data_IF_999556500648
#
_entry.id   IF_999556500648
#
_cell.length_a   1.000
_cell.length_b   1.000
_cell.length_c   1.000
_cell.angle_alpha   90.00
_cell.angle_beta   90.00
_cell.angle_gamma   90.00
#
_symmetry.space_group_name_H-M   'P 1'
#
loop_
_entity.id
_entity.type
_entity.pdbx_description
1 polymer ?
#
# COMPACT_ATOMS: atom_id res chain seq x y z
N UNK A 1 -32.38 5.65 1.63
CA UNK A 1 -30.87 6.47 1.21
C UNK A 1 -30.00 5.58 1.09
N UNK A 2 -30.37 5.05 -0.19
CA UNK A 2 -29.60 3.48 -0.82
C UNK A 2 -28.60 4.14 -2.30
N UNK A 3 -27.44 3.55 -2.60
CA UNK A 3 -26.73 4.03 -3.77
C UNK A 3 -25.71 3.65 -3.20
N UNK A 4 -24.97 3.79 -2.34
CA UNK A 4 -23.35 3.81 -2.37
C UNK A 4 -22.57 3.04 -1.92
N UNK A 5 -23.04 1.73 -2.21
CA UNK A 5 -22.28 0.30 -2.12
C UNK A 5 -22.47 -0.95 -2.89
N UNK A 6 -22.43 -0.99 -4.07
CA UNK A 6 -22.72 -1.52 -5.14
C UNK A 6 -21.46 -1.76 -6.05
N UNK A 7 -20.68 -0.81 -6.58
CA UNK A 7 -19.30 -0.78 -7.49
C UNK A 7 -18.10 -0.97 -6.79
N UNK A 8 -17.42 -0.44 -5.73
CA UNK A 8 -16.70 -0.78 -4.95
C UNK A 8 -16.67 -2.36 -4.66
N UNK A 9 -17.46 -2.70 -4.24
CA UNK A 9 -18.15 -4.41 -4.42
C UNK A 9 -17.33 -4.92 -5.36
N UNK A 10 -17.38 -4.77 -6.67
CA UNK A 10 -16.97 -5.03 -8.13
C UNK A 10 -15.17 -5.19 -8.40
N UNK A 11 -14.69 -4.04 -7.70
CA UNK A 11 -13.33 -4.49 -7.98
C UNK A 11 -12.97 -5.48 -6.62
N UNK A 12 -13.54 -5.63 -5.73
CA UNK A 12 -13.65 -6.32 -4.12
C UNK A 12 -13.88 -7.91 -4.82
N UNK A 13 -14.91 -7.81 -5.76
CA UNK A 13 -14.94 -9.42 -6.38
C UNK A 13 -14.39 -10.21 -7.39
N UNK A 14 -14.01 -9.06 -8.24
CA UNK A 14 -12.86 -9.25 -8.83
C UNK A 14 -11.18 -10.23 -8.75
N UNK A 15 -11.14 -9.20 -7.34
CA UNK A 15 -9.51 -9.64 -6.77
C UNK A 15 -9.72 -11.27 -6.50
N UNK A 16 -10.89 -11.79 -5.27
CA UNK A 16 -11.00 -12.68 -4.50
C UNK A 16 -11.06 -14.13 -5.29
N UNK A 17 -11.82 -14.35 -6.51
CA UNK A 17 -11.49 -15.64 -7.06
C UNK A 17 -10.38 -16.33 -7.37
N UNK A 18 -9.38 -17.05 -6.90
CA UNK A 18 -8.48 -18.09 -7.29
C UNK A 18 -7.03 -17.69 -6.51
N UNK A 19 -6.85 -18.80 -5.58
CA UNK A 19 -5.57 -19.55 -5.70
C UNK A 19 -5.75 -20.53 -4.33
N UNK A 20 -5.28 -21.96 -4.80
CA UNK A 20 -4.82 -23.04 -3.88
C UNK A 20 -3.26 -23.05 -3.97
N UNK A 21 -2.81 -23.66 -2.22
CA UNK A 21 -1.36 -23.67 -2.65
C UNK A 21 -1.28 -24.60 -3.10
N UNK A 22 0.48 -25.00 -3.72
CA UNK A 22 0.64 -25.86 -3.78
C UNK A 22 2.49 -25.66 -3.61
N UNK A 23 3.06 -27.11 -3.24
CA UNK A 23 4.54 -27.38 -2.65
C UNK A 23 5.39 -27.49 -2.96
N UNK A 24 6.61 -27.49 -2.41
CA UNK A 24 8.00 -27.99 -2.16
C UNK A 24 9.25 -27.01 -3.36
N UNK A 25 10.15 -27.71 -2.78
CA UNK A 25 11.47 -26.89 -3.44
C UNK A 25 12.84 -27.01 -2.33
N UNK A 26 13.93 -27.71 -2.13
CA UNK A 26 14.92 -27.35 -1.69
C UNK A 26 16.16 -27.79 -2.06
N UNK A 27 17.38 -27.63 -1.85
CA UNK A 27 18.28 -26.88 -1.03
C UNK A 27 18.49 -25.37 -0.96
N UNK A 28 19.82 -24.77 -1.06
CA UNK A 28 20.98 -25.61 -0.01
C UNK A 28 22.00 -24.20 -0.01
N UNK A 29 23.07 -24.47 0.88
CA UNK A 29 23.35 -23.55 1.69
C UNK A 29 25.01 -22.74 1.02
N UNK A 30 25.69 -21.56 1.69
CA UNK A 30 27.04 -21.51 1.90
C UNK A 30 27.64 -20.46 2.77
N UNK A 31 27.98 -20.57 3.49
CA UNK A 31 29.07 -19.79 3.41
C UNK A 31 29.18 -18.38 4.98
N UNK A 32 29.04 -18.42 5.64
CA UNK A 32 29.46 -17.59 7.43
C UNK A 32 30.13 -15.90 7.16
N UNK A 33 28.77 -15.74 8.05
CA UNK A 33 29.09 -14.82 8.68
C UNK A 33 28.02 -15.09 10.04
N UNK A 34 27.86 -13.73 11.59
CA UNK A 34 27.25 -13.70 12.62
C UNK A 34 25.89 -13.81 12.79
N UNK A 35 25.12 -15.12 12.50
CA UNK A 35 23.89 -14.78 12.28
C UNK A 35 23.42 -14.59 13.60
N UNK A 36 23.34 -13.34 14.37
CA UNK A 36 22.72 -13.15 15.59
C UNK A 36 21.36 -12.24 15.09
N UNK A 37 20.12 -13.36 14.87
CA UNK A 37 18.68 -13.12 14.83
C UNK A 37 18.30 -11.76 14.91
N UNK A 38 18.16 -10.85 14.19
CA UNK A 38 17.93 -9.56 14.24
C UNK A 38 16.42 -9.39 14.71
N UNK A 39 16.43 -9.45 16.18
CA UNK A 39 14.87 -9.27 16.90
C UNK A 39 14.55 -7.66 16.44
N UNK A 40 13.18 -6.98 17.04
CA UNK A 40 13.17 -5.52 17.00
C UNK A 40 13.68 -4.78 17.98
N UNK A 41 14.35 -3.45 17.51
CA UNK A 41 14.47 -2.44 18.23
C UNK A 41 14.27 -2.03 19.38
N UNK A 42 14.70 -2.31 20.42
CA UNK A 42 14.66 -1.63 21.95
C UNK A 42 14.26 -0.24 21.88
N UNK A 43 12.98 0.23 21.91
CA UNK A 43 12.75 1.66 22.57
C UNK A 43 12.75 1.88 24.24
N UNK A 44 13.71 2.59 24.43
CA UNK A 44 13.68 2.36 25.71
C UNK A 44 13.21 3.70 26.65
N UNK A 45 13.04 4.86 25.41
CA UNK A 45 12.32 6.08 26.00
C UNK A 45 11.67 6.60 25.23
N UNK A 46 11.15 8.11 25.21
CA UNK A 46 9.96 8.14 24.18
C UNK A 46 10.76 9.44 22.97
N UNK A 47 12.39 9.90 23.21
CA UNK A 47 12.79 10.32 22.00
C UNK A 47 13.20 9.27 21.32
N UNK A 48 13.80 8.31 21.85
CA UNK A 48 14.05 6.65 20.53
C UNK A 48 13.20 6.29 19.90
N UNK A 49 11.54 6.35 20.48
CA UNK A 49 10.28 5.66 19.74
C UNK A 49 10.16 6.74 18.79
N UNK A 50 10.27 8.40 18.65
CA UNK A 50 10.03 8.94 18.33
C UNK A 50 10.66 9.33 17.12
N UNK A 51 12.09 9.14 17.15
CA UNK A 51 12.88 9.23 16.15
C UNK A 51 12.97 7.78 15.18
N UNK A 52 12.87 6.86 15.99
CA UNK A 52 12.61 5.64 15.17
C UNK A 52 11.04 5.49 14.09
N UNK A 53 9.90 6.07 14.73
CA UNK A 53 8.88 6.33 13.68
C UNK A 53 9.53 7.10 12.45
N UNK A 54 10.31 8.14 12.97
CA UNK A 54 10.03 9.25 11.85
C UNK A 54 11.19 9.12 10.77
N UNK A 55 11.95 7.97 11.02
CA UNK A 55 13.37 7.62 10.19
C UNK A 55 12.52 6.71 9.04
N UNK A 56 11.18 5.93 9.31
CA UNK A 56 10.71 5.12 8.59
C UNK A 56 9.74 5.73 7.41
N UNK A 57 9.32 5.16 6.48
CA UNK A 57 7.79 5.29 5.80
C UNK A 57 6.80 4.17 6.49
N UNK A 58 7.44 3.44 7.20
CA UNK A 58 6.56 2.51 8.06
C UNK A 58 6.68 1.59 9.07
N UNK A 59 6.47 2.41 10.02
CA UNK A 59 7.54 1.21 11.35
C UNK A 59 6.41 0.71 12.04
N UNK A 60 6.68 -0.50 12.93
CA UNK A 60 5.76 -1.22 13.78
C UNK A 60 6.90 -1.62 15.10
N UNK A 61 5.30 -0.44 16.08
CA UNK A 61 6.35 -1.32 17.19
C UNK A 61 5.22 -1.84 18.26
N UNK A 62 5.39 -2.79 18.64
CA UNK A 62 5.22 -4.34 19.83
C UNK A 62 5.28 -3.44 21.03
N UNK A 63 4.08 -2.58 21.45
CA UNK A 63 4.08 -2.68 23.51
C UNK A 63 3.56 -3.51 23.87
N UNK A 64 4.39 -4.15 24.69
CA UNK A 64 4.06 -5.01 25.53
C UNK A 64 4.50 -5.16 27.53
N UNK A 65 3.88 -5.00 28.13
CA UNK A 65 3.75 -4.67 29.35
C UNK A 65 4.20 -6.20 30.07
N UNK A 66 4.16 -7.04 29.28
CA UNK A 66 3.78 -8.51 29.83
C UNK A 66 5.20 -9.01 28.57
N UNK A 67 6.50 -9.33 28.53
CA UNK A 67 7.08 -10.35 27.38
C UNK A 67 6.62 -11.63 27.79
N UNK A 68 6.47 -12.17 28.35
CA UNK A 68 6.22 -13.91 28.53
C UNK A 68 4.66 -14.41 27.36
N UNK A 69 3.94 -13.32 26.63
CA UNK A 69 2.85 -13.79 26.26
C UNK A 69 3.06 -14.52 24.75
N UNK A 70 2.35 -15.15 24.24
CA UNK A 70 2.59 -15.99 22.83
C UNK A 70 2.92 -15.13 21.67
N UNK A 71 1.74 -13.61 21.78
CA UNK A 71 2.28 -13.06 20.78
C UNK A 71 3.54 -12.02 20.19
N UNK A 72 4.06 -12.01 21.81
CA UNK A 72 5.45 -11.88 21.35
C UNK A 72 6.37 -12.52 20.39
N UNK A 73 6.33 -13.65 20.75
CA UNK A 73 7.43 -14.86 19.74
C UNK A 73 6.30 -14.84 18.08
N UNK A 74 5.41 -14.22 18.06
CA UNK A 74 4.56 -14.54 16.80
C UNK A 74 5.32 -13.25 15.92
N UNK A 75 5.26 -11.76 16.78
CA UNK A 75 6.06 -10.47 16.62
C UNK A 75 7.09 -10.79 15.91
N UNK A 76 7.90 -11.53 16.99
CA UNK A 76 10.04 -11.44 16.01
C UNK A 76 9.91 -12.37 15.14
N UNK A 77 8.42 -13.58 14.87
CA UNK A 77 8.98 -13.70 13.71
C UNK A 77 8.31 -13.10 12.33
N UNK A 78 7.75 -11.98 12.76
CA UNK A 78 7.35 -11.25 11.06
C UNK A 78 8.51 -9.90 11.24
N UNK A 79 9.62 -9.91 12.28
CA UNK A 79 11.18 -9.43 12.04
C UNK A 79 12.10 -9.87 10.78
N UNK A 80 11.97 -11.14 11.01
CA UNK A 80 12.62 -11.97 10.00
C UNK A 80 11.80 -12.22 8.42
N UNK A 81 10.37 -11.63 8.26
CA UNK A 81 9.55 -12.10 7.24
C UNK A 81 9.85 -10.54 6.67
N UNK A 82 9.60 -9.46 7.22
CA UNK A 82 9.39 -8.52 6.88
C UNK A 82 10.30 -7.17 6.74
N UNK A 83 11.77 -7.77 5.90
CA UNK A 83 13.18 -6.84 6.46
C UNK A 83 13.04 -5.70 5.72
N UNK A 84 11.97 -4.93 4.77
CA UNK A 84 11.94 -3.42 4.66
C UNK A 84 11.35 -2.94 5.30
N UNK A 85 10.63 -3.75 6.47
CA UNK A 85 9.71 -2.71 7.54
C UNK A 85 10.68 -2.54 8.79
N UNK A 86 10.96 -1.38 9.44
CA UNK A 86 11.43 -1.61 10.50
C UNK A 86 10.33 -1.51 12.09
N UNK A 87 10.91 -2.63 12.50
CA UNK A 87 10.19 -3.36 13.77
C UNK A 87 11.02 -3.12 15.39
N UNK A 88 10.23 -2.08 15.84
CA UNK A 88 10.33 -1.77 17.51
C UNK A 88 10.07 -2.28 18.84
N UNK A 89 10.41 -2.61 19.77
CA UNK A 89 9.69 -3.13 21.12
C UNK A 89 9.73 -2.20 22.01
N UNK A 90 8.73 -1.93 23.01
CA UNK A 90 8.94 -1.45 24.37
C UNK A 90 8.04 -1.92 25.22
N UNK A 91 8.82 -1.92 26.33
CA UNK A 91 7.78 -1.97 27.64
C UNK A 91 7.90 -0.65 28.77
N UNK A 92 8.63 0.15 27.98
CA UNK A 92 8.78 1.44 28.96
C UNK A 92 7.47 2.24 29.04
N UNK A 93 7.01 2.64 30.57
CA UNK A 93 6.11 3.14 30.61
C UNK A 93 6.23 4.75 30.27
N UNK A 94 7.21 5.12 30.05
CA UNK A 94 6.73 6.63 29.75
C UNK A 94 6.24 6.20 28.22
N UNK A 95 7.42 4.94 27.49
CA UNK A 95 6.48 5.26 25.73
C UNK A 95 5.28 4.63 26.19
N UNK A 96 4.91 4.00 26.91
CA UNK A 96 3.70 3.18 26.35
C UNK A 96 2.36 4.35 26.91
N UNK A 97 2.69 5.17 27.97
CA UNK A 97 2.22 6.59 27.92
C UNK A 97 1.96 7.73 27.07
N UNK A 98 2.75 8.13 26.21
CA UNK A 98 3.20 8.34 25.09
C UNK A 98 1.97 8.22 23.75
N UNK A 99 1.76 6.57 23.42
CA UNK A 99 1.28 6.38 22.49
C UNK A 99 -0.15 5.68 22.90
N UNK A 100 -0.64 6.16 24.27
CA UNK A 100 -1.86 5.68 24.66
C UNK A 100 -1.97 4.27 25.04
N UNK A 101 -1.07 4.01 25.39
CA UNK A 101 -0.68 2.24 25.50
C UNK A 101 -1.62 2.00 26.42
N UNK A 102 -2.56 2.21 26.98
CA UNK A 102 -3.27 1.11 28.24
C UNK A 102 -3.50 -0.91 28.40
N UNK A 103 -2.86 -1.14 27.45
CA UNK A 103 -2.71 -2.46 27.03
C UNK A 103 -2.09 -3.01 26.03
N UNK A 104 -1.42 -4.38 26.51
CA UNK A 104 -0.68 -5.23 25.15
C UNK A 104 -1.21 -4.93 23.88
N UNK A 105 -0.07 -4.23 22.85
CA UNK A 105 -0.47 -4.11 21.51
C UNK A 105 0.35 -4.15 20.89
N UNK A 106 0.17 -3.90 19.62
CA UNK A 106 0.95 -3.73 18.73
C UNK A 106 0.58 -2.65 17.13
N UNK A 107 1.31 -1.70 17.23
CA UNK A 107 0.69 -0.60 16.24
C UNK A 107 1.84 -0.63 15.26
N UNK A 108 1.24 0.17 13.79
CA UNK A 108 2.16 0.36 12.16
C UNK A 108 1.79 1.73 12.53
N UNK A 109 2.40 2.56 12.59
CA UNK A 109 2.88 3.78 12.26
C UNK A 109 3.31 3.91 10.90
N UNK A 110 2.49 4.91 9.83
CA UNK A 110 2.55 5.37 8.41
C UNK A 110 2.62 6.65 7.83
N UNK A 111 3.98 7.16 7.46
CA UNK A 111 4.18 8.23 7.01
C UNK A 111 3.52 9.28 5.84
N UNK A 112 3.02 8.20 5.01
CA UNK A 112 2.03 8.86 3.98
C UNK A 112 0.82 9.34 3.97
N UNK A 113 0.10 9.19 4.89
CA UNK A 113 -0.69 10.22 5.62
C UNK A 113 -1.02 10.37 6.73
N UNK A 114 0.35 9.76 7.68
CA UNK A 114 0.38 10.12 9.20
C UNK A 114 -0.72 9.34 10.44
N UNK A 115 -1.15 7.97 9.62
CA UNK A 115 -1.40 7.26 10.59
C UNK A 115 -1.56 6.30 11.47
N UNK A 116 -1.74 6.10 12.54
CA UNK A 116 -1.41 4.96 13.22
C UNK A 116 -2.56 3.62 13.67
N UNK A 117 -2.29 2.70 13.30
CA UNK A 117 -3.13 1.80 13.26
C UNK A 117 -2.76 0.58 14.20
N UNK A 118 -3.61 0.06 15.19
CA UNK A 118 -3.39 -0.35 16.37
C UNK A 118 -4.00 -1.68 16.14
N UNK A 119 -3.08 -2.96 17.17
CA UNK A 119 -4.29 -4.03 16.99
C UNK A 119 -4.03 -3.90 18.88
N UNK A 120 -5.25 -4.40 19.57
CA UNK A 120 -5.16 -4.95 20.95
C UNK A 120 -6.86 -5.59 21.47
N UNK A 121 -6.21 -6.12 22.78
CA UNK A 121 -7.48 -7.04 22.97
C UNK A 121 -8.02 -8.29 22.07
N UNK A 122 -8.79 -8.40 21.71
CA UNK A 122 -8.92 -10.13 21.24
C UNK A 122 -7.73 -10.15 20.39
N UNK A 123 -8.04 -9.07 19.13
CA UNK A 123 -6.81 -9.05 18.19
C UNK A 123 -5.65 -10.09 18.75
N UNK A 124 -5.10 -9.32 19.55
CA UNK A 124 -3.43 -9.60 20.16
C UNK A 124 -3.74 -11.04 21.28
N UNK A 125 -4.97 -11.56 22.01
CA UNK A 125 -5.08 -12.51 22.69
C UNK A 125 -5.29 -13.63 21.55
N UNK A 126 -5.60 -13.97 20.39
CA UNK A 126 -5.66 -14.65 19.63
C UNK A 126 -4.49 -14.54 18.40
N UNK A 127 -3.54 -13.78 18.41
CA UNK A 127 -2.76 -13.50 17.31
C UNK A 127 -2.28 -15.04 16.81
N UNK A 128 -2.18 -14.90 15.32
CA UNK A 128 -1.64 -15.63 14.39
C UNK A 128 -0.62 -15.23 13.42
N UNK A 129 0.50 -15.87 13.40
CA UNK A 129 1.65 -15.43 12.54
C UNK A 129 0.92 -15.05 10.73
N UNK A 130 -0.04 -15.41 10.77
CA UNK A 130 -0.71 -15.88 8.88
C UNK A 130 -1.70 -14.37 9.40
N UNK A 131 -2.15 -13.73 10.49
CA UNK A 131 -3.45 -13.16 10.61
C UNK A 131 -2.19 -11.30 10.98
N UNK A 132 -1.25 -11.20 11.65
CA UNK A 132 -0.23 -10.44 12.16
C UNK A 132 0.10 -10.11 10.56
N UNK A 133 0.76 -11.16 9.98
CA UNK A 133 1.18 -10.59 8.53
C UNK A 133 0.25 -10.12 7.48
N UNK A 134 -0.98 -10.55 7.47
CA UNK A 134 -2.18 -10.43 6.45
C UNK A 134 -1.90 -8.71 7.09
N UNK A 135 -2.28 -8.13 8.30
CA UNK A 135 -2.07 -6.74 9.06
C UNK A 135 -0.81 -5.91 8.49
N UNK A 136 0.29 -6.77 8.78
CA UNK A 136 1.03 -5.86 7.77
C UNK A 136 1.36 -5.50 6.39
N UNK A 137 1.28 -6.76 5.47
CA UNK A 137 0.99 -7.23 4.22
C UNK A 137 0.26 -5.52 3.55
N UNK A 138 -1.34 -5.65 3.84
CA UNK A 138 -2.63 -4.88 3.85
C UNK A 138 -1.93 -3.34 3.95
N UNK A 139 -1.42 -3.20 5.62
CA UNK A 139 -1.16 -1.81 5.61
C UNK A 139 0.13 -0.74 5.48
N UNK A 140 1.02 -1.87 5.22
CA UNK A 140 2.38 -1.25 4.76
C UNK A 140 2.59 -0.40 3.46
N UNK A 141 1.77 1.09 3.40
CA UNK A 141 1.47 1.76 2.55
C UNK A 141 2.40 2.83 2.32
N UNK A 142 2.93 3.03 1.54
CA UNK A 142 4.54 3.89 1.21
C UNK A 142 4.36 5.18 0.56
N UNK A 143 5.38 5.80 0.70
CA UNK A 143 4.89 7.16 -0.40
C UNK A 143 4.33 7.08 -2.20
N UNK A 144 5.09 5.98 -2.20
CA UNK A 144 4.71 5.00 -3.24
C UNK A 144 5.04 3.76 -3.01
N UNK A 145 3.80 2.76 -3.22
CA UNK A 145 3.02 2.00 -2.74
C UNK A 145 3.38 0.65 -3.99
N UNK A 146 3.72 -0.32 -3.92
CA UNK A 146 3.23 -1.40 -4.61
C UNK A 146 2.38 -1.90 -5.13
N UNK A 147 1.43 -2.07 -6.01
CA UNK A 147 0.21 -2.66 -6.08
C UNK A 147 0.47 -4.01 -6.31
N UNK A 148 -0.57 -5.04 -4.98
CA UNK A 148 -1.08 -6.28 -5.59
C UNK A 148 -2.29 -6.74 -4.53
N UNK A 149 -2.81 -7.65 -4.80
CA UNK A 149 -4.32 -7.57 -4.01
C UNK A 149 -4.35 -7.50 -2.61
N UNK A 150 -3.05 -7.50 -2.12
CA UNK A 150 -3.09 -7.39 -0.71
C UNK A 150 -3.29 -6.00 -0.11
N UNK A 151 -2.13 -5.52 -0.62
CA UNK A 151 -1.52 -3.79 -0.33
C UNK A 151 -3.45 -2.93 -1.79
N UNK A 152 -3.92 -3.13 -2.14
CA UNK A 152 -4.97 -3.19 -2.72
C UNK A 152 -6.05 -2.89 -1.93
N UNK A 153 -6.72 -4.13 -0.68
CA UNK A 153 -6.98 -3.37 0.43
C UNK A 153 -7.06 -2.63 1.55
N UNK A 154 -5.74 -2.35 1.36
CA UNK A 154 -5.27 -1.56 2.17
C UNK A 154 -5.60 -0.07 1.80
N UNK A 155 -5.38 0.28 0.50
CA UNK A 155 -5.34 1.75 -0.16
C UNK A 155 -7.55 1.91 0.14
N UNK A 156 -7.82 0.94 -0.57
CA UNK A 156 -9.30 1.18 -0.14
C UNK A 156 -9.63 1.82 1.42
N UNK A 157 -8.76 1.55 2.40
CA UNK A 157 -9.11 1.81 3.97
C UNK A 157 -8.54 2.94 4.38
N UNK A 158 -7.34 3.72 3.17
CA UNK A 158 -7.74 4.98 3.75
C UNK A 158 -7.98 5.86 3.40
N UNK A 159 -7.94 7.59 4.54
CA UNK A 159 -8.99 8.41 3.90
C UNK A 159 -8.52 9.51 2.99
N UNK A 160 -7.59 8.67 2.17
CA UNK A 160 -7.26 9.55 0.67
C UNK A 160 -8.02 8.79 0.13
N UNK A 161 -8.89 9.58 -0.51
CA UNK A 161 -9.85 9.29 -1.66
C UNK A 161 -9.04 9.27 -2.74
N UNK A 162 -8.02 9.95 -3.54
CA UNK A 162 -7.22 10.13 -4.82
C UNK A 162 -6.63 9.06 -4.83
N UNK A 163 -6.08 8.36 -5.47
CA UNK A 163 -5.05 7.81 -5.98
C UNK A 163 -4.85 7.89 -7.51
N UNK A 164 -3.34 8.05 -7.38
CA UNK A 164 -2.74 7.79 -8.95
C UNK A 164 -2.31 6.79 -8.48
N UNK A 165 -1.92 6.12 -9.97
CA UNK A 165 -1.90 5.15 -10.22
C UNK A 165 -0.49 5.34 -11.94
N UNK A 166 1.02 4.60 -11.09
CA UNK A 166 1.93 5.01 -12.71
C UNK A 166 1.85 3.75 -13.01
N UNK A 167 1.27 3.04 -14.67
CA UNK A 167 1.33 1.35 -14.82
C UNK A 167 2.62 1.41 -16.22
N UNK A 168 3.69 0.23 -15.55
CA UNK A 168 4.78 0.83 -16.23
C UNK A 168 5.55 -1.17 -16.09
N UNK A 169 5.73 -1.25 -16.98
CA UNK A 169 6.61 -2.62 -16.93
C UNK A 169 8.18 -2.38 -15.96
N UNK A 170 8.67 -3.15 -14.99
CA UNK A 170 9.75 -2.93 -13.84
C UNK A 170 11.06 -3.46 -14.90
N UNK A 171 10.61 -4.55 -15.73
CA UNK A 171 12.20 -4.82 -16.69
C UNK A 171 12.15 -3.86 -17.82
N UNK A 172 11.31 -2.70 -18.20
CA UNK A 172 11.86 -1.71 -18.89
C UNK A 172 12.96 -0.89 -18.53
N UNK A 173 13.99 -0.89 -19.39
CA UNK A 173 15.16 0.31 -19.18
C UNK A 173 14.69 1.41 -18.45
N UNK A 174 13.59 2.03 -18.83
CA UNK A 174 12.81 3.02 -18.57
C UNK A 174 12.35 3.28 -17.14
N UNK A 175 12.37 2.29 -16.38
CA UNK A 175 11.83 2.06 -15.20
C UNK A 175 12.45 3.16 -13.88
N UNK A 176 13.45 3.07 -13.87
CA UNK A 176 14.16 3.44 -13.18
C UNK A 176 14.42 5.12 -12.88
N UNK A 177 14.82 5.71 -13.82
CA UNK A 177 14.21 7.13 -13.82
C UNK A 177 12.73 7.47 -13.96
N UNK A 178 12.04 6.92 -14.42
CA UNK A 178 10.54 6.97 -14.54
C UNK A 178 10.04 7.20 -12.99
N UNK A 179 10.48 5.88 -12.30
CA UNK A 179 10.03 5.67 -10.67
C UNK A 179 11.04 6.40 -9.81
N UNK A 180 12.13 6.93 -10.21
CA UNK A 180 12.98 8.45 -9.21
C UNK A 180 12.05 9.76 -9.14
N UNK A 181 11.38 10.16 -10.86
CA UNK A 181 10.69 10.94 -11.15
C UNK A 181 9.68 11.32 -10.45
N UNK A 182 8.87 10.06 -10.52
CA UNK A 182 7.21 9.63 -9.85
C UNK A 182 7.26 10.05 -8.45
N UNK A 183 8.78 9.20 -7.42
CA UNK A 183 9.07 9.43 -6.38
C UNK A 183 8.77 11.02 -5.94
N UNK A 184 9.60 11.92 -6.88
CA UNK A 184 9.94 13.12 -7.02
C UNK A 184 8.48 13.62 -6.31
N UNK A 185 7.80 13.38 -7.55
CA UNK A 185 6.30 13.95 -7.93
C UNK A 185 5.21 13.75 -6.42
N UNK A 186 5.66 12.51 -6.14
CA UNK A 186 4.50 12.04 -4.98
C UNK A 186 4.91 13.22 -3.74
N UNK A 187 6.02 13.69 -3.30
CA UNK A 187 6.07 14.60 -2.42
C UNK A 187 5.62 15.65 -2.38
N UNK A 188 4.92 16.30 -3.33
CA UNK A 188 4.07 17.61 -4.01
C UNK A 188 2.47 17.24 -3.56
N UNK A 189 2.39 15.96 -3.29
CA UNK A 189 0.87 15.40 -2.94
C UNK A 189 0.48 14.57 -1.94
N UNK A 190 1.54 14.65 -0.82
CA UNK A 190 1.41 13.33 0.29
C UNK A 190 0.46 13.90 1.10
N UNK A 191 -0.60 13.14 1.90
CA UNK A 191 -1.39 13.66 2.44
C UNK A 191 -3.18 13.85 1.63
N UNK A 192 -2.55 14.16 0.68
CA UNK A 192 -3.61 14.40 -0.79
C UNK A 192 -4.18 13.36 -1.91
N UNK A 193 -2.95 12.79 -2.27
CA UNK A 193 -2.98 11.91 -3.23
C UNK A 193 -2.03 10.30 -2.71
N UNK A 194 -2.71 9.21 -2.95
CA UNK A 194 -1.89 8.09 -2.85
C UNK A 194 -0.86 8.02 -4.42
N UNK A 195 0.47 7.60 -4.43
CA UNK A 195 1.00 7.62 -5.39
C UNK A 195 1.44 5.49 -5.45
N UNK A 196 0.97 4.88 -6.47
CA UNK A 196 1.28 3.78 -6.63
C UNK A 196 1.85 3.36 -7.74
N UNK A 197 2.48 2.25 -7.73
CA UNK A 197 2.94 1.03 -9.01
C UNK A 197 2.24 0.23 -9.59
N UNK A 198 1.95 -0.04 -10.50
CA UNK A 198 1.18 -1.28 -11.08
C UNK A 198 1.96 -1.84 -12.04
N UNK A 199 3.08 -2.98 -11.11
CA UNK A 199 4.01 -3.37 -13.00
C UNK A 199 2.81 -3.92 -13.99
N UNK A 200 3.07 -3.84 -15.25
CA UNK A 200 2.69 -4.49 -16.02
C UNK A 200 3.04 -5.84 -16.67
N UNK A 201 4.06 -6.30 -16.32
CA UNK A 201 5.15 -7.72 -16.38
C UNK A 201 4.21 -8.44 -15.08
N UNK A 202 3.53 -8.40 -14.23
CA UNK A 202 2.71 -9.10 -13.30
C UNK A 202 0.77 -9.17 -14.14
N UNK A 203 1.10 -10.51 -14.86
CA UNK A 203 -0.16 -10.92 -15.41
C UNK A 203 -1.05 -11.01 -14.65
N UNK A 204 -1.35 -11.09 -13.17
CA UNK A 204 -2.37 -10.40 -12.25
C UNK A 204 -2.98 -8.91 -12.55
N UNK A 205 -2.21 -8.43 -12.40
CA UNK A 205 -1.94 -6.80 -12.43
C UNK A 205 -3.33 -6.07 -13.92
N UNK A 206 -3.26 -7.18 -14.83
CA UNK A 206 -4.10 -7.17 -16.29
C UNK A 206 -5.29 -6.57 -15.96
N UNK A 207 -6.15 -7.01 -14.81
CA UNK A 207 -7.20 -6.45 -14.15
C UNK A 207 -7.39 -5.36 -14.11
N UNK A 208 -6.34 -4.57 -13.53
CA UNK A 208 -6.22 -3.41 -13.17
C UNK A 208 -6.07 -2.58 -14.24
N UNK A 209 -5.34 -2.80 -15.27
CA UNK A 209 -4.65 -2.14 -16.23
C UNK A 209 -6.19 -2.22 -17.21
N UNK A 210 -6.99 -2.84 -17.19
CA UNK A 210 -7.87 -3.35 -18.45
C UNK A 210 -9.31 -2.28 -17.84
N UNK A 211 -9.05 -2.40 -15.88
CA UNK A 211 -10.67 -1.14 -15.66
C UNK A 211 -10.52 0.33 -16.23
N UNK A 212 -8.82 0.44 -16.26
CA UNK A 212 -8.61 1.81 -16.95
C UNK A 212 -8.46 2.28 -18.49
N UNK A 213 -8.81 0.82 -18.93
CA UNK A 213 -9.56 0.42 -20.23
C UNK A 213 -7.79 0.96 -21.31
N UNK A 214 -6.72 0.74 -20.60
CA UNK A 214 -5.15 0.67 -21.15
C UNK A 214 -5.00 -0.46 -21.78
N UNK A 215 -3.79 0.18 -22.46
CA UNK A 215 -3.36 -1.32 -23.55
C UNK A 215 -1.66 -0.99 -23.18
N UNK A 216 -1.56 -2.76 -23.33
CA UNK A 216 0.04 -2.43 -23.39
C UNK A 216 0.73 -1.21 -24.30
N UNK A 217 0.26 -1.45 -25.68
CA UNK A 217 0.97 -0.39 -26.71
C UNK A 217 1.04 0.96 -26.00
N UNK A 218 0.32 1.69 -25.15
CA UNK A 218 0.13 2.81 -24.15
C UNK A 218 0.50 3.16 -23.41
N UNK A 219 1.81 2.21 -22.80
CA UNK A 219 2.34 2.32 -21.40
C UNK A 219 3.74 2.55 -21.68
N UNK A 220 4.72 3.31 -20.83
CA UNK A 220 3.84 3.51 -19.57
C UNK A 220 2.68 4.31 -19.45
N UNK A 221 1.96 4.68 -18.70
CA UNK A 221 0.57 5.38 -18.67
C UNK A 221 0.37 5.84 -17.01
N UNK A 222 -0.29 7.36 -17.12
CA UNK A 222 -0.83 7.52 -15.30
C UNK A 222 -2.44 7.03 -15.70
N UNK A 223 -2.72 6.66 -14.42
CA UNK A 223 -4.11 6.52 -14.10
C UNK A 223 -4.60 7.22 -13.19
N UNK A 224 -5.44 7.85 -12.79
CA UNK A 224 -5.64 8.62 -11.86
C UNK A 224 -7.36 8.12 -11.16
N UNK A 225 -7.49 7.83 -10.24
CA UNK A 225 -8.43 7.55 -9.33
C UNK A 225 -9.30 7.92 -8.37
N UNK A 226 -10.31 7.92 -8.38
CA UNK A 226 -11.40 8.39 -6.85
C UNK A 226 -12.44 7.68 -6.35
N UNK A 227 -12.36 7.33 -5.13
CA UNK A 227 -12.64 6.20 -4.30
C UNK A 227 -14.19 6.26 -3.88
N UNK A 228 -14.35 7.47 -3.75
CA UNK A 228 -15.88 8.15 -3.28
C UNK A 228 -17.01 8.18 -4.61
N UNK A 229 -16.86 8.13 -5.85
CA UNK A 229 -17.76 7.96 -6.81
C UNK A 229 -16.87 7.38 -7.92
N UNK A 230 -16.19 6.23 -8.12
CA UNK A 230 -15.84 5.74 -8.67
C UNK A 230 -14.81 6.79 -10.06
N UNK A 231 -14.73 7.92 -10.02
CA UNK A 231 -14.64 9.01 -11.22
C UNK A 231 -12.68 8.26 -11.60
N UNK A 232 -12.77 8.38 -12.71
CA UNK A 232 -11.05 7.91 -13.37
C UNK A 232 -10.66 8.83 -14.67
N UNK A 233 -9.21 8.94 -14.85
CA UNK A 233 -8.93 9.62 -15.44
C UNK A 233 -7.53 8.98 -16.39
N UNK A 234 -7.08 8.80 -17.46
CA UNK A 234 -5.76 8.03 -17.99
C UNK A 234 -4.95 9.55 -18.94
N UNK A 235 -3.53 8.96 -18.95
CA UNK A 235 -2.47 9.81 -19.53
C UNK A 235 -1.55 8.86 -19.71
N UNK A 236 -1.52 8.29 -21.18
CA UNK A 236 -0.23 7.36 -21.49
C UNK A 236 0.96 8.78 -21.70
N UNK A 237 2.14 8.05 -21.48
CA UNK A 237 3.31 9.15 -21.07
C UNK A 237 4.48 7.94 -22.04
N UNK A 238 5.21 8.92 -22.43
CA UNK A 238 6.71 8.25 -22.96
C UNK A 238 7.71 8.42 -21.76
N UNK A 239 7.22 9.70 -21.20
CA UNK A 239 8.20 9.51 -19.64
C UNK A 239 7.22 10.51 -18.26
N UNK A 240 7.60 10.22 -16.61
CA UNK A 240 7.54 10.51 -16.14
C UNK A 240 8.28 11.97 -16.07
N UNK A 241 7.36 13.16 -16.01
CA UNK A 241 7.92 14.27 -15.70
C UNK A 241 7.18 14.74 -14.39
N UNK A 242 7.78 15.97 -13.29
CA UNK A 242 7.01 16.29 -12.30
C UNK A 242 6.07 17.16 -12.50
N UNK A 243 6.24 17.55 -13.47
CA UNK A 243 5.51 18.75 -14.34
C UNK A 243 4.26 18.02 -15.08
N UNK A 244 4.60 17.00 -16.13
CA UNK A 244 3.36 16.34 -16.31
C UNK A 244 2.30 15.36 -14.99
N UNK A 245 3.06 15.06 -14.20
CA UNK A 245 2.04 14.25 -13.11
C UNK A 245 1.20 15.02 -12.21
N UNK A 246 1.88 16.62 -12.21
CA UNK A 246 1.36 17.55 -10.80
C UNK A 246 0.11 18.52 -12.09
N UNK A 247 0.65 18.57 -13.19
CA UNK A 247 -0.69 19.09 -14.42
C UNK A 247 -2.15 17.54 -14.42
N UNK A 248 -1.31 17.12 -14.19
CA UNK A 248 -2.54 15.62 -14.61
C UNK A 248 -3.36 15.67 -13.54
N UNK A 249 -2.30 15.87 -12.11
CA UNK A 249 -3.15 15.65 -10.60
C UNK A 249 -4.01 16.91 -10.22
N UNK A 250 -3.06 18.00 -10.70
CA UNK A 250 -4.13 19.75 -10.19
C UNK A 250 -5.98 19.36 -11.30
N UNK A 251 -4.88 19.12 -12.48
CA UNK A 251 -6.30 19.10 -13.38
C UNK A 251 -7.24 18.01 -13.18
N UNK A 252 -7.36 17.30 -12.30
CA UNK A 252 -8.24 16.21 -11.97
C UNK A 252 -8.78 16.66 -10.72
N UNK A 253 -8.27 17.34 -10.11
CA UNK A 253 -8.71 18.19 -8.65
C UNK A 253 -9.93 19.09 -9.10
N UNK A 254 -9.44 19.71 -9.65
CA UNK A 254 -10.42 20.86 -10.15
C UNK A 254 -11.13 20.67 -11.21
N UNK A 255 -11.88 19.45 -11.40
CA UNK A 255 -12.53 18.61 -12.23
C UNK A 255 -12.50 19.01 -14.12
N UNK A 256 -11.56 19.03 -14.62
CA UNK A 256 -11.04 19.38 -15.36
C UNK A 256 -10.88 18.69 -16.82
N UNK A 257 -9.92 17.66 -15.63
CA UNK A 257 -10.28 15.89 -16.39
C UNK A 257 -11.71 15.16 -16.40
N UNK A 258 -12.22 15.20 -17.37
CA UNK A 258 -13.35 14.22 -17.50
C UNK A 258 -13.69 14.04 -19.38
N UNK A 259 -12.87 15.04 -19.85
CA UNK A 259 -12.76 14.93 -21.33
C UNK A 259 -12.38 13.88 -22.23
N UNK A 260 -13.15 12.70 -22.16
CA UNK A 260 -13.79 12.16 -23.25
C UNK A 260 -14.82 11.12 -23.51
N UNK A 261 -14.32 10.16 -21.99
CA UNK A 261 -14.77 9.17 -22.18
C UNK A 261 -16.46 8.76 -21.78
N UNK A 262 -17.03 9.95 -21.46
CA UNK A 262 -18.40 9.84 -21.53
C UNK A 262 -19.15 10.41 -22.77
N UNK A 263 -18.63 10.64 -24.22
CA UNK A 263 -18.93 10.78 -25.35
C UNK A 263 -19.00 9.57 -26.42
N UNK A 264 -18.84 8.42 -25.69
CA UNK A 264 -18.56 7.53 -26.76
C UNK A 264 -20.31 6.83 -26.47
N UNK A 265 -20.56 6.64 -25.69
CA UNK A 265 -21.72 5.78 -24.76
C UNK A 265 -23.38 6.70 -25.72
N UNK A 266 -23.17 7.41 -26.36
CA UNK A 266 -25.00 7.92 -27.00
C UNK A 266 -24.75 8.24 -28.21
N UNK A 267 -23.33 7.43 -29.16
CA UNK A 267 -23.63 7.23 -30.72
C UNK A 267 -23.78 5.99 -30.90
N UNK A 268 -24.48 4.88 -30.65
CA UNK A 268 -25.13 4.09 -31.54
C UNK A 268 -26.85 4.56 -32.05
N UNK A 269 -26.98 4.67 -33.06
CA UNK A 269 -27.98 4.79 -33.58
C UNK A 269 -29.15 3.83 -34.12
N UNK A 270 -30.48 3.88 -33.20
CA UNK A 270 -31.02 2.76 -33.37
C UNK A 270 -31.65 2.50 -35.12
N UNK A 271 -30.64 1.86 -35.64
CA UNK A 271 -31.56 1.48 -37.20
C UNK A 271 -32.59 0.72 -36.66
N UNK A 272 -33.94 0.96 -36.49
CA UNK A 272 -35.07 0.17 -37.16
C UNK A 272 -35.41 -0.21 -38.38
N UNK A 273 -35.34 -2.08 -38.36
CA UNK A 273 -35.99 -2.49 -39.60
C UNK A 273 -36.13 -4.30 -39.06
#
# INVERSE_FOLDING_TARGET
MEGACSRCLLLLFLLTRGLAPEVAGEVEESSDGPDASQGPVWLTDVPAAVEFISAAEVAIIGFFQDLEIPVVSVFYSMVQKFQDVSFGISNDSEVLAHYNITKNSISLFRLVDNEQLKLEGEDIENMEATKLSRFIETNSLRLVTEYNPMTGFGLFNTLIEIHLLLVINKASPEYAENMHRYREAARLFQRKILFILVDSGIKENGKVISFFKLKESQLPALAIYRTLDDQWDTLPISEVTVEHVQNFCDGFLEGKLLRENHKAEEMTPKVEL
#
